data_IF_824328481275
#
_entry.id   IF_824328481275
#
_cell.length_a   1.000
_cell.length_b   1.000
_cell.length_c   1.000
_cell.angle_alpha   90.00
_cell.angle_beta   90.00
_cell.angle_gamma   90.00
#
_symmetry.space_group_name_H-M   'P 1'
#
loop_
_entity.id
_entity.type
_entity.pdbx_description
1 polymer ?
#
# COMPACT_ATOMS: atom_id res chain seq x y z
N UNK A 1 -21.56 -79.41 -13.34
CA UNK A 1 -20.53 -79.18 -12.37
C UNK A 1 -20.18 -77.68 -13.26
N UNK A 2 -21.12 -76.90 -12.28
CA UNK A 2 -21.41 -75.20 -12.43
C UNK A 2 -20.33 -74.43 -12.16
N UNK A 3 -19.47 -73.51 -12.72
CA UNK A 3 -18.47 -72.85 -12.28
C UNK A 3 -18.78 -71.06 -11.99
N UNK A 4 -18.98 -70.72 -11.16
CA UNK A 4 -19.67 -69.62 -10.53
C UNK A 4 -17.95 -68.61 -10.97
N UNK A 5 -18.63 -67.80 -12.07
CA UNK A 5 -17.72 -66.33 -12.12
C UNK A 5 -18.00 -65.40 -11.44
N UNK A 6 -17.65 -65.02 -10.70
CA UNK A 6 -17.34 -64.03 -9.24
C UNK A 6 -16.71 -62.21 -10.31
N UNK A 7 -17.78 -61.57 -10.58
CA UNK A 7 -17.03 -59.98 -11.32
C UNK A 7 -16.02 -59.57 -10.00
N UNK A 8 -14.50 -59.22 -10.61
CA UNK A 8 -13.93 -58.16 -9.41
C UNK A 8 -14.07 -57.07 -9.53
N UNK A 9 -14.80 -56.51 -8.55
CA UNK A 9 -15.17 -54.95 -8.74
C UNK A 9 -14.00 -54.39 -8.19
N UNK A 10 -13.15 -53.73 -9.10
CA UNK A 10 -11.58 -52.91 -9.70
C UNK A 10 -12.71 -51.60 -8.67
N UNK A 11 -12.54 -50.79 -8.01
CA UNK A 11 -12.59 -49.63 -7.15
C UNK A 11 -11.48 -48.98 -7.51
N UNK A 12 -11.38 -48.11 -8.36
CA UNK A 12 -10.96 -46.76 -8.80
C UNK A 12 -11.18 -45.73 -8.01
N UNK A 13 -10.27 -46.26 -7.09
CA UNK A 13 -10.29 -44.69 -5.88
C UNK A 13 -9.49 -43.58 -6.68
N UNK A 14 -10.46 -42.65 -7.33
CA UNK A 14 -9.98 -41.36 -8.25
C UNK A 14 -9.41 -40.58 -7.08
N UNK A 15 -8.20 -40.53 -6.97
CA UNK A 15 -7.48 -39.66 -6.38
C UNK A 15 -7.72 -38.59 -7.10
N UNK A 16 -8.40 -37.37 -6.39
CA UNK A 16 -8.85 -36.02 -6.71
C UNK A 16 -7.29 -35.77 -6.32
N UNK A 17 -6.81 -35.68 -7.10
CA UNK A 17 -5.34 -34.56 -6.91
C UNK A 17 -5.85 -33.41 -6.90
N UNK A 18 -5.66 -32.58 -5.47
CA UNK A 18 -5.78 -31.31 -5.10
C UNK A 18 -4.87 -30.64 -5.97
N UNK A 19 -5.60 -30.21 -6.68
CA UNK A 19 -4.55 -29.26 -8.01
C UNK A 19 -4.36 -28.02 -6.72
N UNK A 20 -3.31 -27.53 -6.42
CA UNK A 20 -2.59 -26.79 -5.62
C UNK A 20 -2.97 -25.06 -6.40
N UNK A 21 -3.87 -24.61 -6.63
CA UNK A 21 -3.76 -23.58 -7.19
C UNK A 21 -2.62 -22.91 -7.08
N UNK A 22 -1.84 -22.88 -7.73
CA UNK A 22 -0.34 -21.64 -8.11
C UNK A 22 -0.39 -20.06 -7.57
N UNK A 23 -0.29 -19.85 -6.51
CA UNK A 23 -0.47 -18.60 -6.33
C UNK A 23 0.76 -17.59 -7.21
N UNK A 24 0.76 -16.86 -8.24
CA UNK A 24 1.97 -16.56 -8.82
C UNK A 24 2.72 -15.31 -7.55
N UNK A 25 3.88 -15.17 -7.76
CA UNK A 25 5.25 -14.91 -7.36
C UNK A 25 5.19 -15.26 -5.72
N UNK A 26 4.48 -16.34 -5.16
CA UNK A 26 4.52 -16.56 -3.73
C UNK A 26 4.80 -18.16 -3.51
N UNK A 27 5.60 -18.31 -2.97
CA UNK A 27 6.92 -19.79 -2.46
C UNK A 27 5.75 -20.74 -1.92
N UNK A 28 5.20 -20.40 -1.10
CA UNK A 28 4.14 -21.25 0.01
C UNK A 28 3.20 -20.43 0.50
N UNK A 29 1.97 -21.04 0.54
CA UNK A 29 0.84 -20.74 1.54
C UNK A 29 0.09 -21.42 2.26
N UNK A 30 -0.47 -20.85 2.81
CA UNK A 30 -1.91 -21.92 4.26
C UNK A 30 -3.11 -21.51 3.11
N UNK A 31 -4.20 -22.14 2.85
CA UNK A 31 -5.69 -21.94 2.59
C UNK A 31 -5.79 -21.84 4.17
N UNK A 32 -6.70 -20.67 4.15
CA UNK A 32 -7.62 -20.67 5.43
C UNK A 32 -9.21 -20.16 4.47
N UNK A 33 -10.22 -20.06 5.94
CA UNK A 33 -11.60 -19.76 5.39
C UNK A 33 -11.74 -18.59 6.54
N UNK A 34 -11.59 -17.47 6.30
CA UNK A 34 -11.70 -16.41 7.22
C UNK A 34 -13.55 -16.09 7.55
N UNK A 35 -13.84 -15.92 9.01
CA UNK A 35 -15.03 -16.60 9.49
C UNK A 35 -15.28 -15.43 9.92
N UNK A 36 -16.28 -13.89 9.86
CA UNK A 36 -16.74 -13.18 10.28
C UNK A 36 -17.43 -13.42 11.76
N UNK A 37 -16.99 -12.95 13.01
CA UNK A 37 -17.19 -13.39 14.01
C UNK A 37 -17.99 -12.27 14.66
N UNK A 38 -18.07 -10.76 14.36
CA UNK A 38 -18.70 -9.61 15.36
C UNK A 38 -18.55 -8.64 13.84
N UNK A 39 -19.75 -7.89 14.52
CA UNK A 39 -19.96 -7.04 13.23
C UNK A 39 -20.77 -5.42 13.77
N UNK A 40 -19.63 -4.66 14.20
CA UNK A 40 -20.73 -3.25 14.89
C UNK A 40 -20.68 -1.94 13.85
N UNK A 41 -22.14 -1.67 13.79
CA UNK A 41 -22.60 -0.61 12.99
C UNK A 41 -23.61 0.19 13.91
N UNK A 42 -23.23 1.21 13.79
CA UNK A 42 -24.11 2.85 14.47
C UNK A 42 -25.20 2.63 13.88
N UNK A 43 -26.26 2.78 14.91
CA UNK A 43 -27.78 2.78 14.13
C UNK A 43 -28.29 3.78 13.48
N UNK A 44 -28.08 4.32 13.01
CA UNK A 44 -28.26 6.15 11.56
C UNK A 44 -27.80 5.66 10.70
N UNK A 45 -27.01 4.92 9.82
CA UNK A 45 -26.24 4.20 8.67
C UNK A 45 -26.44 3.30 7.91
N UNK A 46 -27.19 3.29 7.43
CA UNK A 46 -27.65 1.97 6.06
C UNK A 46 -25.64 2.31 4.76
N UNK A 47 -24.83 1.39 5.70
CA UNK A 47 -23.51 1.76 5.08
C UNK A 47 -23.20 -0.18 4.76
N UNK A 48 -22.62 -0.07 3.26
CA UNK A 48 -22.45 -1.60 2.98
C UNK A 48 -20.93 -2.32 3.83
N UNK A 49 -20.51 -1.08 4.52
CA UNK A 49 -19.24 -1.78 5.20
C UNK A 49 -19.19 -1.52 6.53
N UNK A 50 -19.46 -1.85 7.57
CA UNK A 50 -19.32 -1.17 8.83
C UNK A 50 -18.13 -0.97 9.84
N UNK A 51 -18.34 0.15 10.43
CA UNK A 51 -17.71 0.95 11.07
C UNK A 51 -16.32 -0.15 11.97
N UNK A 52 -17.13 -0.96 12.71
CA UNK A 52 -15.70 -2.18 13.45
C UNK A 52 -16.52 -3.59 13.04
N UNK A 53 -15.37 -4.55 12.49
CA UNK A 53 -15.46 -6.16 12.45
C UNK A 53 -14.69 -6.87 12.95
N UNK A 54 -15.01 -8.21 13.46
CA UNK A 54 -14.06 -9.15 13.67
C UNK A 54 -14.00 -10.41 12.76
N UNK A 55 -12.86 -10.73 12.31
CA UNK A 55 -12.52 -12.06 11.78
C UNK A 55 -11.74 -12.87 11.96
N UNK A 56 -12.09 -14.10 12.27
CA UNK A 56 -11.13 -15.20 12.77
C UNK A 56 -10.94 -15.72 11.63
N UNK A 57 -9.48 -16.08 11.77
CA UNK A 57 -9.22 -17.09 10.77
C UNK A 57 -7.78 -17.70 11.57
N UNK A 58 -7.95 -19.11 10.99
CA UNK A 58 -7.11 -20.36 10.92
C UNK A 58 -5.47 -20.19 10.28
N UNK A 59 -4.77 -19.44 11.09
CA UNK A 59 -3.70 -20.29 10.26
C UNK A 59 -2.28 -20.70 11.83
N UNK A 60 -1.58 -21.35 10.56
CA UNK A 60 0.05 -22.38 11.14
C UNK A 60 -1.00 -22.81 12.05
N UNK A 61 -2.20 -23.75 12.11
CA UNK A 61 -2.84 -24.59 13.20
C UNK A 61 -3.35 -23.68 14.16
N UNK A 62 -3.18 -22.28 14.61
CA UNK A 62 -3.55 -21.45 15.77
C UNK A 62 -4.76 -20.34 14.79
N UNK A 63 -5.61 -20.21 15.97
CA UNK A 63 -6.98 -19.24 15.54
C UNK A 63 -6.14 -17.87 16.16
N UNK A 64 -6.50 -17.26 14.77
CA UNK A 64 -6.17 -15.25 14.89
C UNK A 64 -7.33 -14.75 14.65
N UNK A 65 -7.43 -13.79 15.38
CA UNK A 65 -8.98 -12.91 15.52
C UNK A 65 -8.39 -11.40 14.96
N UNK A 66 -8.82 -11.24 13.91
CA UNK A 66 -8.65 -9.66 13.06
C UNK A 66 -9.23 -8.64 13.58
N UNK A 67 -8.92 -7.70 14.63
CA UNK A 67 -10.10 -6.93 15.10
C UNK A 67 -10.16 -5.46 14.51
N UNK A 68 -11.10 -5.13 13.58
CA UNK A 68 -11.11 -4.64 12.38
C UNK A 68 -11.37 -2.84 12.66
N UNK A 69 -11.29 -1.63 12.34
CA UNK A 69 -11.51 -0.73 12.59
C UNK A 69 -11.82 0.42 11.09
N UNK A 70 -12.56 1.01 10.61
CA UNK A 70 -12.64 1.91 9.32
C UNK A 70 -11.79 2.84 9.96
N UNK A 71 -10.79 2.79 8.61
CA UNK A 71 -9.33 3.59 8.50
C UNK A 71 -10.52 5.14 7.96
N UNK A 72 -10.88 5.96 9.06
CA UNK A 72 -11.51 7.36 8.70
C UNK A 72 -10.47 8.24 8.34
N UNK A 73 -9.36 7.91 8.49
CA UNK A 73 -8.28 9.18 8.33
C UNK A 73 -7.45 8.58 6.46
N UNK A 74 -7.96 7.26 6.23
CA UNK A 74 -7.59 7.09 4.70
C UNK A 74 -7.83 8.29 3.84
N UNK A 75 -8.46 8.82 3.85
CA UNK A 75 -9.06 10.15 2.55
C UNK A 75 -9.13 11.50 3.45
N UNK A 76 -8.53 12.37 2.42
CA UNK A 76 -8.92 13.57 3.48
C UNK A 76 -9.92 14.50 3.11
N UNK A 77 -10.68 15.13 3.78
CA UNK A 77 -12.01 16.07 3.27
C UNK A 77 -12.71 16.72 2.49
N UNK A 78 -11.46 16.43 1.95
CA UNK A 78 -11.64 17.21 0.44
C UNK A 78 -10.96 16.73 -0.92
N UNK A 79 -11.02 15.45 -0.47
CA UNK A 79 -10.95 14.55 -1.23
C UNK A 79 -11.01 14.57 -2.97
N UNK A 80 -10.30 14.22 -4.19
CA UNK A 80 -10.61 14.72 -5.04
C UNK A 80 -9.91 13.54 -6.33
N UNK A 81 -10.76 13.23 -7.37
CA UNK A 81 -10.42 12.81 -8.28
C UNK A 81 -10.74 12.98 -9.78
N UNK A 82 -9.27 12.86 -10.30
CA UNK A 82 -9.03 13.57 -11.66
C UNK A 82 -9.17 12.38 -12.71
N UNK A 83 -9.06 12.29 -14.18
CA UNK A 83 -9.13 11.68 -15.26
C UNK A 83 -9.37 12.72 -16.41
N UNK A 84 -8.88 12.32 -17.67
CA UNK A 84 -8.96 12.91 -18.48
C UNK A 84 -9.98 12.28 -20.08
N UNK A 85 -10.82 13.30 -20.59
CA UNK A 85 -11.29 13.09 -21.58
C UNK A 85 -10.45 12.93 -22.72
N UNK A 86 -10.92 11.44 -23.41
CA UNK A 86 -10.64 11.70 -25.01
C UNK A 86 -10.03 12.71 -25.98
N UNK A 87 -10.58 14.09 -25.78
CA UNK A 87 -9.96 15.45 -26.13
C UNK A 87 -9.23 16.10 -25.15
N UNK A 88 -8.60 15.38 -24.29
CA UNK A 88 -7.61 15.68 -23.11
C UNK A 88 -8.02 17.03 -22.67
N UNK A 89 -9.51 16.95 -22.07
CA UNK A 89 -10.13 17.74 -20.91
C UNK A 89 -9.88 16.85 -19.82
N UNK A 90 -9.86 17.70 -18.73
CA UNK A 90 -9.75 17.45 -17.95
C UNK A 90 -10.86 17.64 -16.74
N UNK A 91 -11.47 16.39 -15.90
CA UNK A 91 -12.34 16.22 -15.40
C UNK A 91 -11.96 15.81 -13.78
N UNK A 92 -12.58 16.56 -12.90
CA UNK A 92 -12.17 16.52 -11.88
C UNK A 92 -13.51 16.51 -11.10
N UNK A 93 -13.70 15.70 -10.00
CA UNK A 93 -15.08 15.16 -9.16
C UNK A 93 -14.30 15.15 -7.61
N UNK A 94 -15.12 15.54 -6.75
CA UNK A 94 -15.11 15.18 -5.55
C UNK A 94 -16.36 14.20 -5.03
N UNK A 95 -15.57 12.82 -4.75
CA UNK A 95 -16.33 11.78 -4.72
C UNK A 95 -16.74 12.07 -3.12
N UNK A 96 -18.02 11.46 -2.99
CA UNK A 96 -18.38 11.34 -0.87
C UNK A 96 -18.03 10.04 -1.08
N UNK A 97 -17.27 9.54 -1.01
CA UNK A 97 -16.57 7.84 -0.42
C UNK A 97 -16.81 8.13 1.08
N UNK A 98 -17.54 8.01 1.77
CA UNK A 98 -17.65 7.90 3.63
C UNK A 98 -17.81 6.07 3.39
N UNK A 99 -18.09 5.31 2.55
CA UNK A 99 -18.53 3.99 2.72
C UNK A 99 -17.19 3.26 1.93
N UNK A 100 -16.25 2.80 2.45
CA UNK A 100 -15.07 2.34 1.78
C UNK A 100 -14.91 1.18 2.66
N UNK A 101 -14.15 0.16 2.15
CA UNK A 101 -13.96 -1.26 2.41
C UNK A 101 -12.34 -1.23 3.26
N UNK A 102 -11.99 -0.48 3.34
CA UNK A 102 -10.10 -0.30 3.86
C UNK A 102 -10.34 0.28 5.69
N UNK A 103 -9.62 -0.84 6.02
CA UNK A 103 -9.60 -1.07 7.77
C UNK A 103 -8.11 -1.05 8.28
N UNK A 104 -8.02 -0.62 9.49
CA UNK A 104 -6.89 -0.92 10.30
C UNK A 104 -7.14 -1.64 11.43
N UNK A 105 -6.30 -2.32 12.10
CA UNK A 105 -6.57 -2.82 13.44
C UNK A 105 -5.44 -3.43 14.23
N UNK A 106 -5.85 -4.44 14.83
CA UNK A 106 -4.73 -5.27 15.47
C UNK A 106 -5.52 -6.98 15.80
N UNK A 107 -4.47 -7.65 15.73
CA UNK A 107 -4.80 -9.10 16.11
C UNK A 107 -5.15 -9.17 17.89
N UNK A 108 -5.78 -9.88 17.75
CA UNK A 108 -7.32 -10.03 19.86
C UNK A 108 -5.94 -10.17 20.06
N UNK A 109 -5.52 -10.27 21.56
CA UNK A 109 -4.40 -10.30 22.75
C UNK A 109 -3.16 -10.14 22.22
N UNK A 110 -2.67 -8.86 21.52
CA UNK A 110 -1.21 -8.80 20.45
C UNK A 110 -1.98 -7.28 20.56
N UNK A 111 -0.99 -6.70 21.36
CA UNK A 111 -1.07 -4.78 21.86
C UNK A 111 -0.40 -4.22 20.38
N UNK A 112 0.68 -4.87 20.15
CA UNK A 112 1.76 -4.93 19.51
C UNK A 112 1.53 -5.24 17.74
N UNK A 113 0.63 -5.81 18.02
CA UNK A 113 0.57 -6.30 16.32
C UNK A 113 -0.37 -5.03 15.24
N UNK A 114 -0.08 -5.27 13.98
CA UNK A 114 -0.46 -4.00 13.37
C UNK A 114 -1.23 -5.41 12.23
N UNK A 115 -2.63 -4.33 11.56
CA UNK A 115 -3.11 -5.10 10.60
C UNK A 115 -3.39 -3.77 9.53
N UNK A 116 -3.66 -4.10 8.15
CA UNK A 116 -4.05 -2.93 7.49
C UNK A 116 -4.93 -3.86 5.97
N UNK A 117 -5.77 -4.08 6.46
CA UNK A 117 -6.73 -5.21 5.21
C UNK A 117 -7.79 -4.38 4.60
N UNK A 118 -8.39 -5.04 3.31
CA UNK A 118 -9.31 -4.50 2.48
C UNK A 118 -10.56 -5.99 2.42
N UNK A 119 -11.33 -5.64 2.80
CA UNK A 119 -12.81 -6.40 2.80
C UNK A 119 -14.08 -6.47 1.58
N UNK A 120 -13.25 -5.94 0.43
CA UNK A 120 -14.24 -5.06 -1.19
C UNK A 120 -14.30 -6.30 -1.74
N UNK A 121 -13.60 -7.49 -1.68
CA UNK A 121 -13.38 -8.69 -2.14
C UNK A 121 -13.35 -10.39 -1.59
N UNK A 122 -13.69 -10.15 -0.30
CA UNK A 122 -12.65 -11.03 0.32
C UNK A 122 -11.92 -10.03 1.55
N UNK A 123 -10.86 -10.68 2.27
CA UNK A 123 -9.70 -10.29 2.89
C UNK A 123 -8.81 -10.27 2.37
N UNK A 124 -8.28 -8.97 1.63
CA UNK A 124 -6.80 -9.14 1.40
C UNK A 124 -5.81 -7.76 1.83
N UNK A 125 -4.89 -8.26 2.31
CA UNK A 125 -3.85 -7.22 2.67
C UNK A 125 -2.74 -7.38 3.53
N UNK A 126 -2.66 -6.91 4.60
CA UNK A 126 -1.14 -7.87 6.06
C UNK A 126 -1.63 -7.73 7.22
N UNK A 127 -1.00 -8.30 8.05
CA UNK A 127 -1.49 -8.26 9.66
C UNK A 127 -0.10 -8.75 9.94
N UNK A 128 0.14 -8.42 11.17
CA UNK A 128 1.34 -9.00 11.85
C UNK A 128 0.76 -9.42 13.38
N UNK A 129 1.10 -10.54 13.20
CA UNK A 129 0.84 -11.24 14.86
C UNK A 129 2.58 -11.79 15.46
N UNK A 130 2.51 -11.48 16.67
CA UNK A 130 3.87 -12.09 17.54
C UNK A 130 5.29 -12.12 16.84
N UNK A 131 5.40 -10.74 16.29
CA UNK A 131 6.69 -10.29 15.83
C UNK A 131 6.64 -10.88 13.74
N UNK A 132 5.53 -11.76 13.52
CA UNK A 132 5.41 -12.37 11.76
C UNK A 132 4.31 -11.77 11.11
N UNK A 133 5.13 -11.58 10.07
CA UNK A 133 4.18 -10.44 9.31
C UNK A 133 3.78 -11.31 8.25
N UNK A 134 2.48 -11.39 7.77
CA UNK A 134 1.91 -12.38 6.69
C UNK A 134 0.52 -11.37 5.91
N UNK A 135 0.83 -12.04 4.97
CA UNK A 135 -0.15 -11.92 3.90
C UNK A 135 -1.29 -12.27 3.50
N UNK A 136 -2.88 -11.60 3.65
CA UNK A 136 -3.86 -12.46 3.03
C UNK A 136 -4.34 -12.01 1.74
N UNK A 137 -5.04 -13.16 0.71
CA UNK A 137 -6.02 -12.68 -0.43
C UNK A 137 -6.47 -13.30 -0.91
N UNK A 138 -7.68 -13.15 -1.00
CA UNK A 138 -9.01 -14.05 -1.39
C UNK A 138 -8.41 -14.89 -2.99
N UNK A 139 -8.88 -16.53 -2.45
CA UNK A 139 -8.73 -17.14 -3.75
C UNK A 139 -9.77 -17.03 -4.75
N UNK A 140 -10.82 -16.62 -4.17
CA UNK A 140 -12.44 -16.73 -4.67
C UNK A 140 -13.19 -15.00 -4.87
N UNK A 141 -13.90 -15.10 -4.83
CA UNK A 141 -14.10 -14.16 -5.04
C UNK A 141 -15.50 -13.30 -4.11
N UNK A 142 -15.39 -14.07 -2.96
CA UNK A 142 -16.57 -13.92 -1.93
C UNK A 142 -16.12 -13.69 -0.80
N UNK A 143 -16.84 -12.99 0.05
CA UNK A 143 -16.62 -13.27 1.34
C UNK A 143 -16.66 -14.53 2.50
N UNK A 144 -15.82 -15.24 2.90
CA UNK A 144 -16.18 -16.88 3.58
C UNK A 144 -15.58 -17.88 2.74
N UNK A 145 -14.76 -17.58 1.32
CA UNK A 145 -14.09 -18.18 0.12
C UNK A 145 -12.86 -18.57 0.75
N UNK A 146 -12.19 -19.88 0.02
CA UNK A 146 -10.51 -19.67 0.32
C UNK A 146 -9.93 -18.76 0.10
N UNK A 147 -8.83 -18.20 0.89
CA UNK A 147 -8.00 -17.36 1.54
C UNK A 147 -6.24 -17.89 1.38
N UNK A 148 -5.81 -17.62 0.54
CA UNK A 148 -4.55 -18.00 1.10
C UNK A 148 -3.42 -16.84 2.42
N UNK A 149 -3.38 -17.51 2.88
CA UNK A 149 -2.14 -17.03 3.82
C UNK A 149 -0.68 -17.06 3.96
N UNK A 150 -0.04 -16.22 3.85
CA UNK A 150 1.18 -16.61 3.94
C UNK A 150 2.36 -15.53 4.45
N UNK A 151 3.81 -16.31 4.62
CA UNK A 151 4.53 -15.01 5.51
C UNK A 151 4.93 -14.10 4.37
N UNK A 152 5.34 -12.71 4.90
CA UNK A 152 5.97 -12.17 3.97
C UNK A 152 7.14 -12.56 3.37
N UNK A 153 7.98 -13.15 3.60
CA UNK A 153 9.15 -13.83 3.20
C UNK A 153 8.89 -14.84 2.44
N UNK A 154 7.59 -15.07 2.13
CA UNK A 154 7.45 -16.11 0.81
C UNK A 154 6.84 -15.14 -0.40
N UNK A 155 7.07 -13.77 -0.55
CA UNK A 155 6.66 -13.66 -1.55
C UNK A 155 8.18 -13.76 -2.07
N UNK A 156 8.39 -14.37 -3.36
CA UNK A 156 9.04 -14.89 -4.58
C UNK A 156 10.25 -13.93 -4.72
N UNK A 157 11.00 -13.94 -4.24
CA UNK A 157 12.53 -12.51 -4.32
C UNK A 157 12.56 -12.26 -6.20
N UNK A 158 11.85 -11.22 -6.59
CA UNK A 158 12.32 -11.24 -8.04
C UNK A 158 13.71 -10.85 -7.45
N UNK A 159 14.94 -10.52 -9.02
CA UNK A 159 15.88 -10.67 -8.71
C UNK A 159 15.78 -9.13 -8.20
N UNK A 160 16.47 -9.06 -6.97
CA UNK A 160 16.42 -8.11 -5.87
C UNK A 160 16.47 -6.61 -6.60
N UNK A 161 15.59 -6.24 -6.39
CA UNK A 161 14.87 -4.68 -6.44
C UNK A 161 15.69 -3.62 -5.46
N UNK A 162 15.75 -2.56 -6.09
CA UNK A 162 16.73 -1.12 -4.95
C UNK A 162 15.61 -0.08 -4.90
N UNK A 163 15.64 0.81 -3.95
CA UNK A 163 15.09 2.09 -4.27
C UNK A 163 16.52 3.15 -3.80
N UNK A 164 16.30 3.62 -4.68
CA UNK A 164 17.33 4.65 -5.18
C UNK A 164 17.04 5.74 -4.31
N UNK A 165 18.03 6.92 -4.14
CA UNK A 165 18.37 8.40 -3.34
C UNK A 165 18.67 9.21 -4.69
N UNK A 166 17.87 10.40 -5.11
CA UNK A 166 18.37 10.84 -5.88
C UNK A 166 18.66 12.59 -4.86
N UNK A 167 20.76 12.40 -5.43
CA UNK A 167 20.79 13.35 -4.84
C UNK A 167 20.84 14.63 -5.31
N UNK A 168 20.40 15.58 -4.37
CA UNK A 168 20.27 16.97 -4.87
C UNK A 168 21.13 18.28 -4.12
N UNK A 169 21.68 18.82 -5.23
CA UNK A 169 22.42 19.94 -5.07
C UNK A 169 21.54 20.88 -4.64
N UNK A 170 20.15 20.61 -3.92
CA UNK A 170 19.55 22.04 -3.46
C UNK A 170 19.56 22.15 -1.77
N UNK A 171 20.89 21.50 -1.05
CA UNK A 171 21.45 21.80 0.36
C UNK A 171 22.17 23.12 0.05
N UNK A 172 22.71 23.92 -0.80
CA UNK A 172 23.19 24.72 -1.16
C UNK A 172 22.12 26.58 -0.82
N UNK A 173 20.99 26.05 -1.00
CA UNK A 173 19.70 27.39 -0.51
C UNK A 173 19.53 27.31 0.37
N UNK A 174 20.59 27.30 1.61
CA UNK A 174 20.76 27.19 2.86
C UNK A 174 20.01 28.20 3.74
N UNK A 175 19.25 28.45 3.56
CA UNK A 175 18.10 29.44 4.36
C UNK A 175 17.27 28.77 4.98
N UNK A 176 17.65 27.67 5.19
CA UNK A 176 15.72 27.27 5.77
C UNK A 176 16.40 27.42 7.31
N UNK A 177 14.89 28.17 7.89
CA UNK A 177 14.88 29.00 9.49
C UNK A 177 15.09 27.29 10.33
N UNK A 178 14.83 26.45 10.00
CA UNK A 178 14.77 24.58 10.41
C UNK A 178 15.56 23.90 11.39
N UNK A 179 17.03 24.79 10.66
CA UNK A 179 17.91 23.92 11.00
C UNK A 179 18.73 24.75 12.51
N UNK A 180 18.02 25.83 12.92
CA UNK A 180 18.01 26.36 14.67
C UNK A 180 16.97 25.50 15.63
N UNK A 181 15.94 24.81 15.09
CA UNK A 181 14.84 24.42 15.73
C UNK A 181 15.42 23.02 16.41
N UNK A 182 16.34 22.33 15.52
CA UNK A 182 16.89 21.05 15.61
C UNK A 182 17.85 21.33 17.29
N UNK A 183 18.05 22.57 17.52
CA UNK A 183 19.82 22.69 18.17
C UNK A 183 18.84 22.63 19.68
N UNK A 184 17.29 22.44 19.93
CA UNK A 184 16.69 22.50 21.67
C UNK A 184 15.79 21.15 21.24
N UNK A 185 16.15 19.95 21.52
CA UNK A 185 15.70 18.73 21.54
C UNK A 185 15.22 18.14 22.44
N UNK A 186 15.42 19.08 23.39
CA UNK A 186 15.03 18.26 25.10
C UNK A 186 13.56 19.93 25.52
N UNK A 187 13.35 20.96 24.76
CA UNK A 187 11.99 21.99 25.45
C UNK A 187 11.04 21.46 25.53
N UNK A 188 9.90 21.27 26.65
CA UNK A 188 9.16 20.69 26.60
C UNK A 188 8.16 21.20 25.57
N UNK A 189 8.18 22.17 24.47
CA UNK A 189 7.61 22.28 23.62
C UNK A 189 7.77 21.51 22.45
N UNK A 190 8.97 21.30 22.00
CA UNK A 190 9.23 20.09 21.45
C UNK A 190 9.07 18.41 21.68
N UNK A 191 9.06 18.65 22.97
CA UNK A 191 8.50 17.04 23.13
C UNK A 191 6.84 16.73 22.91
N UNK A 192 6.13 17.79 22.96
CA UNK A 192 4.61 18.35 23.07
C UNK A 192 4.69 17.84 21.20
N UNK A 193 4.96 18.58 20.49
CA UNK A 193 5.31 18.84 19.23
C UNK A 193 5.79 17.01 18.74
N UNK A 194 6.33 16.17 18.90
CA UNK A 194 6.86 15.12 18.57
C UNK A 194 5.46 14.50 19.18
N UNK A 195 4.98 14.34 20.26
CA UNK A 195 3.69 13.33 20.81
C UNK A 195 2.58 14.29 20.27
N UNK A 196 2.55 15.09 19.34
CA UNK A 196 1.15 15.91 18.61
C UNK A 196 0.95 14.86 17.51
N UNK A 197 -0.30 14.20 17.18
CA UNK A 197 -0.92 13.96 16.26
C UNK A 197 -0.59 14.32 15.00
N UNK A 198 -0.09 13.92 13.91
CA UNK A 198 0.63 14.95 12.45
C UNK A 198 -0.56 14.43 11.37
N UNK A 199 -0.32 15.19 10.26
CA UNK A 199 -1.04 14.60 8.75
C UNK A 199 -0.41 15.40 8.12
N UNK A 200 0.02 14.27 7.00
CA UNK A 200 0.40 14.55 5.81
C UNK A 200 -0.61 14.07 4.64
N UNK A 201 -0.48 15.09 3.89
CA UNK A 201 -2.17 15.41 2.69
C UNK A 201 -0.78 14.95 1.40
N UNK A 202 -1.69 13.52 1.00
CA UNK A 202 -1.18 12.56 -0.31
C UNK A 202 -1.20 12.97 -1.22
N UNK A 203 -1.18 12.98 -2.61
CA UNK A 203 -1.84 13.16 -3.69
C UNK A 203 -0.93 11.90 -4.42
N UNK A 204 -1.94 11.34 -4.93
CA UNK A 204 -1.24 10.13 -6.04
C UNK A 204 -1.77 10.06 -7.37
N UNK A 205 -0.80 10.25 -8.21
CA UNK A 205 -0.82 10.41 -9.76
C UNK A 205 -0.69 8.88 -10.25
N UNK A 206 -1.36 8.37 -11.31
CA UNK A 206 -1.46 7.26 -11.85
C UNK A 206 -1.15 7.61 -13.64
N UNK A 207 0.12 6.86 -13.92
CA UNK A 207 0.16 7.17 -15.35
C UNK A 207 -0.30 6.78 -16.13
N UNK A 208 -0.03 6.98 -17.78
CA UNK A 208 -1.17 5.99 -18.73
C UNK A 208 -0.75 4.65 -18.92
N UNK A 209 0.28 4.38 -18.54
CA UNK A 209 1.07 2.77 -18.55
C UNK A 209 0.63 2.27 -17.51
N UNK A 210 0.33 2.41 -16.67
CA UNK A 210 -0.42 1.68 -15.18
C UNK A 210 -2.17 1.91 -15.42
N UNK A 211 -2.72 2.67 -16.22
CA UNK A 211 -4.12 2.53 -16.84
C UNK A 211 -4.03 1.66 -17.76
N UNK A 212 -3.29 1.57 -18.66
CA UNK A 212 -3.64 0.38 -20.02
C UNK A 212 -3.35 -0.99 -18.95
N UNK A 213 -2.36 -1.19 -18.33
CA UNK A 213 -1.99 -2.26 -17.35
C UNK A 213 -3.44 -2.69 -16.85
N UNK A 214 -4.25 -1.96 -16.64
CA UNK A 214 -5.52 -2.15 -15.44
C UNK A 214 -6.76 -2.00 -16.74
N UNK A 215 -6.49 -3.05 -17.98
CA UNK A 215 -7.79 -2.66 -18.53
C UNK A 215 -8.29 -0.94 -18.76
N UNK A 216 -7.58 -0.06 -18.85
CA UNK A 216 -8.46 1.12 -18.42
C UNK A 216 -9.52 1.23 -17.32
N UNK A 217 -9.45 0.74 -16.29
CA UNK A 217 -10.58 0.45 -15.18
C UNK A 217 -9.67 1.27 -14.17
N UNK A 218 -10.04 2.78 -14.05
CA UNK A 218 -10.07 3.58 -12.98
C UNK A 218 -11.19 2.78 -11.64
N UNK A 219 -11.72 2.25 -11.38
CA UNK A 219 -11.95 1.88 -9.99
C UNK A 219 -11.09 0.75 -9.51
N UNK A 220 -11.11 0.13 -10.54
CA UNK A 220 -9.73 -1.30 -10.67
C UNK A 220 -8.31 -0.15 -9.54
N UNK A 221 -7.86 0.84 -10.60
CA UNK A 221 -7.04 1.86 -10.01
C UNK A 221 -7.22 2.06 -8.79
N UNK A 222 -8.23 2.97 -8.37
CA UNK A 222 -8.90 3.80 -7.16
C UNK A 222 -8.68 2.20 -6.00
N UNK A 223 -8.97 1.17 -6.17
CA UNK A 223 -8.87 0.11 -5.26
C UNK A 223 -7.56 0.04 -4.73
N UNK A 224 -6.95 0.02 -5.97
CA UNK A 224 -5.28 -0.86 -5.86
C UNK A 224 -4.54 0.80 -4.97
N UNK A 225 -4.60 1.37 -5.02
CA UNK A 225 -4.25 3.27 -4.70
C UNK A 225 -4.80 3.13 -3.15
N UNK A 226 -6.07 2.67 -3.10
CA UNK A 226 -6.73 2.79 -1.41
C UNK A 226 -6.18 1.37 -0.91
N UNK A 227 -5.84 0.85 -1.05
CA UNK A 227 -5.23 -0.34 -0.48
C UNK A 227 -3.63 0.04 -0.06
N UNK A 228 -2.92 0.77 -0.99
CA UNK A 228 -1.44 1.05 -1.15
C UNK A 228 -1.49 2.09 0.11
N UNK A 229 -2.51 3.45 -0.25
CA UNK A 229 -2.52 4.02 0.87
C UNK A 229 -3.12 3.82 2.18
N UNK A 230 -3.74 2.55 2.37
CA UNK A 230 -4.22 2.19 3.60
C UNK A 230 -3.13 1.57 4.80
N UNK A 231 -2.32 0.52 3.93
CA UNK A 231 -0.88 0.15 4.51
C UNK A 231 0.33 1.35 4.84
N UNK A 232 0.06 2.37 3.93
CA UNK A 232 1.55 3.33 4.41
C UNK A 232 1.15 4.04 5.18
N UNK A 233 -0.47 4.48 5.56
CA UNK A 233 -1.10 5.25 6.78
C UNK A 233 -0.73 3.97 8.02
N UNK A 234 -0.98 2.72 8.09
CA UNK A 234 -0.31 1.73 8.69
C UNK A 234 1.05 1.88 9.63
N UNK A 235 2.08 1.93 8.40
CA UNK A 235 3.30 2.32 8.53
C UNK A 235 3.53 3.67 9.25
N UNK A 236 2.79 4.60 8.98
CA UNK A 236 3.32 5.59 9.03
C UNK A 236 2.50 6.62 10.64
N UNK A 237 1.61 5.56 11.44
CA UNK A 237 0.98 5.13 12.42
C UNK A 237 2.02 5.54 14.32
N UNK A 238 2.69 4.17 13.68
CA UNK A 238 3.77 4.26 14.75
C UNK A 238 4.37 5.49 15.05
N UNK A 239 4.86 6.49 14.17
CA UNK A 239 5.71 7.50 14.21
C UNK A 239 4.41 8.98 14.26
N UNK A 240 3.32 8.34 14.88
CA UNK A 240 1.89 9.37 15.00
C UNK A 240 2.12 10.46 13.84
N UNK A 241 2.55 9.71 12.72
CA UNK A 241 1.53 10.30 11.08
C UNK A 241 0.95 9.86 10.86
N UNK A 242 -0.14 10.72 10.43
CA UNK A 242 -1.45 10.06 9.66
C UNK A 242 -1.58 10.36 8.25
N UNK A 243 -1.73 9.53 7.09
CA UNK A 243 -1.53 9.86 5.93
C UNK A 243 -2.85 10.02 5.43
N UNK A 244 -3.08 11.24 4.94
CA UNK A 244 -4.48 10.79 4.35
C UNK A 244 -4.19 11.36 2.33
N UNK A 245 -5.05 10.53 2.11
CA UNK A 245 -5.13 10.84 0.58
C UNK A 245 -5.93 11.94 0.22
N UNK A 246 -5.32 13.17 -0.71
CA UNK A 246 -6.24 14.27 -0.77
C UNK A 246 -6.63 14.32 -1.95
N UNK A 247 -6.23 13.48 -3.13
CA UNK A 247 -6.14 13.29 -4.51
C UNK A 247 -5.90 12.18 -4.99
N UNK A 248 -6.49 11.84 -6.21
CA UNK A 248 -5.99 10.83 -6.86
C UNK A 248 -6.73 11.14 -8.16
N UNK A 249 -5.57 11.39 -9.61
CA UNK A 249 -5.31 11.08 -10.74
C UNK A 249 -4.79 10.66 -11.67
N UNK A 250 -5.77 9.77 -12.80
CA UNK A 250 -5.39 8.80 -13.25
C UNK A 250 -5.49 9.54 -15.07
N UNK A 251 -4.09 9.41 -15.45
CA UNK A 251 -3.90 9.98 -17.04
C UNK A 251 -4.32 9.13 -17.85
N UNK A 252 -5.72 9.26 -18.40
CA UNK A 252 -5.58 8.57 -19.16
C UNK A 252 -6.12 8.45 -20.33
N UNK A 253 -5.82 9.80 -20.73
CA UNK A 253 -5.45 10.07 -22.60
C UNK A 253 -4.07 10.44 -22.91
N UNK A 254 -3.09 9.57 -22.07
CA UNK A 254 -1.98 10.14 -22.46
C UNK A 254 -1.45 10.39 -20.98
N UNK A 255 0.08 10.63 -20.74
CA UNK A 255 0.88 11.23 -19.71
C UNK A 255 0.62 12.76 -20.16
N UNK A 256 0.78 13.29 -18.91
CA UNK A 256 0.75 15.20 -18.33
C UNK A 256 2.20 15.31 -18.80
N UNK A 257 3.43 14.61 -18.85
CA UNK A 257 4.95 15.03 -19.31
C UNK A 257 5.52 13.69 -19.74
N UNK A 258 6.51 13.41 -20.57
CA UNK A 258 7.56 12.75 -20.73
C UNK A 258 7.48 11.78 -19.84
N UNK A 259 7.34 10.50 -19.57
CA UNK A 259 7.88 9.75 -18.66
C UNK A 259 9.11 8.67 -19.46
N UNK A 260 10.47 8.97 -18.66
CA UNK A 260 11.00 7.32 -19.05
C UNK A 260 11.40 6.63 -18.32
N UNK A 261 12.00 5.22 -18.18
CA UNK A 261 12.72 3.74 -17.94
C UNK A 261 13.40 4.39 -17.04
N UNK A 262 14.22 5.20 -17.11
CA UNK A 262 15.37 6.49 -15.87
C UNK A 262 14.16 6.94 -15.09
N UNK A 263 14.26 6.12 -13.76
CA UNK A 263 13.42 6.64 -12.62
C UNK A 263 13.81 8.36 -12.20
N UNK A 264 15.48 8.83 -12.58
CA UNK A 264 15.79 9.75 -11.99
C UNK A 264 14.97 10.66 -13.34
N UNK A 265 15.13 10.96 -14.57
CA UNK A 265 14.71 11.72 -15.46
C UNK A 265 13.11 11.84 -15.13
N UNK A 266 12.58 10.75 -15.08
CA UNK A 266 11.01 10.71 -14.43
C UNK A 266 10.26 11.56 -13.29
N UNK A 267 11.23 11.28 -12.20
CA UNK A 267 11.12 11.94 -10.83
C UNK A 267 10.89 13.54 -11.28
N UNK A 268 12.48 13.87 -11.72
CA UNK A 268 12.58 15.16 -11.97
C UNK A 268 11.66 15.61 -12.42
N UNK A 269 10.85 15.19 -14.07
CA UNK A 269 10.28 15.69 -14.65
C UNK A 269 8.66 15.86 -13.92
N UNK A 270 7.96 14.92 -12.82
CA UNK A 270 7.09 14.66 -12.32
C UNK A 270 7.59 15.77 -11.61
N UNK A 271 8.07 16.35 -11.03
CA UNK A 271 8.22 16.96 -9.90
C UNK A 271 8.12 18.55 -10.40
N UNK A 272 8.45 18.52 -11.70
CA UNK A 272 8.40 19.88 -11.97
C UNK A 272 6.83 20.01 -12.76
N UNK A 273 6.45 18.94 -12.77
CA UNK A 273 4.92 19.00 -13.26
C UNK A 273 3.67 19.42 -12.18
N UNK A 274 4.49 18.64 -10.70
CA UNK A 274 3.84 18.88 -9.49
C UNK A 274 3.99 20.30 -9.30
N UNK A 275 4.96 20.96 -9.09
CA UNK A 275 4.90 22.45 -9.24
C UNK A 275 4.57 23.58 -10.09
N UNK A 276 4.67 23.17 -11.20
CA UNK A 276 3.45 24.23 -12.27
C UNK A 276 2.82 23.63 -12.80
N UNK A 277 2.00 22.61 -12.25
CA UNK A 277 0.29 22.19 -12.87
C UNK A 277 -0.20 21.97 -11.67
N UNK A 278 0.02 20.86 -10.69
CA UNK A 278 -0.89 20.22 -9.79
C UNK A 278 -1.02 21.42 -8.34
N UNK A 279 0.06 21.90 -8.06
CA UNK A 279 0.16 22.76 -6.64
C UNK A 279 -0.60 23.96 -7.25
N UNK A 280 -1.06 24.45 -8.13
CA UNK A 280 -2.19 25.47 -8.67
C UNK A 280 -3.14 24.55 -9.03
N UNK A 281 -3.69 23.20 -8.63
CA UNK A 281 -4.82 22.95 -8.64
C UNK A 281 -5.80 22.90 -7.42
N UNK A 282 -4.45 22.15 -6.93
CA UNK A 282 -5.29 21.08 -5.75
C UNK A 282 -3.60 21.56 -4.66
N UNK A 283 -3.74 21.71 -3.42
CA UNK A 283 -2.53 21.56 -2.76
C UNK A 283 -2.43 20.26 -2.02
N UNK A 284 -1.15 20.18 -1.69
CA UNK A 284 -0.84 18.71 -0.74
C UNK A 284 0.43 19.19 -0.54
N UNK A 285 1.15 18.01 0.94
CA UNK A 285 2.02 17.99 1.07
C UNK A 285 3.22 17.45 0.25
N UNK A 286 2.65 16.05 -0.25
CA UNK A 286 3.22 15.27 -0.93
C UNK A 286 2.66 14.82 -2.16
N UNK A 287 3.86 14.53 -2.88
CA UNK A 287 3.02 14.05 -4.52
C UNK A 287 3.29 12.70 -4.77
N UNK A 288 3.14 11.39 -5.17
CA UNK A 288 3.73 10.19 -5.59
C UNK A 288 3.15 9.95 -6.82
N UNK A 289 4.19 9.56 -8.05
CA UNK A 289 3.32 9.06 -9.14
C UNK A 289 3.46 7.03 -9.17
N UNK A 290 2.77 6.80 -9.04
CA UNK A 290 2.84 4.98 -9.72
C UNK A 290 2.67 5.10 -11.14
N UNK A 291 3.58 4.20 -11.36
CA UNK A 291 3.45 4.00 -13.32
C UNK A 291 3.78 2.48 -13.57
N UNK A 292 3.44 2.02 -14.43
CA UNK A 292 3.22 0.95 -14.75
C UNK A 292 4.44 0.80 -16.03
N UNK A 293 5.41 1.94 -15.99
CA UNK A 293 6.86 1.38 -16.86
C UNK A 293 7.90 0.84 -15.73
N UNK A 294 8.09 -0.47 -16.46
CA UNK A 294 9.54 -0.85 -15.45
C UNK A 294 10.62 -0.08 -15.65
N UNK A 295 11.05 0.27 -14.59
CA UNK A 295 12.52 1.38 -14.21
C UNK A 295 13.91 0.33 -14.95
N UNK A 296 14.67 1.28 -15.28
CA UNK A 296 16.35 0.78 -15.83
C UNK A 296 16.37 -0.21 -14.46
N UNK A 297 17.65 -1.29 -15.07
CA UNK A 297 18.12 -1.97 -13.72
C UNK A 297 17.28 -2.51 -12.28
N UNK A 298 17.38 -2.41 -11.46
CA UNK A 298 16.77 -2.77 -10.07
C UNK A 298 15.70 -1.61 -9.62
N UNK A 299 15.82 -0.81 -10.54
CA UNK A 299 15.20 0.26 -9.15
C UNK A 299 13.45 0.24 -9.66
N UNK A 300 12.28 0.25 -8.55
CA UNK A 300 11.48 0.33 -8.61
C UNK A 300 10.93 1.32 -7.59
N UNK A 301 12.07 1.96 -6.83
CA UNK A 301 11.16 3.69 -6.36
C UNK A 301 12.52 4.46 -6.33
N UNK A 302 12.16 5.82 -6.36
CA UNK A 302 13.18 6.51 -6.04
C UNK A 302 12.53 7.99 -5.40
N UNK A 303 12.74 8.67 -4.54
CA UNK A 303 12.20 10.09 -4.49
C UNK A 303 13.75 11.22 -3.61
N UNK A 304 13.32 12.07 -3.24
CA UNK A 304 13.66 13.35 -2.86
C UNK A 304 14.27 13.23 -1.45
N UNK A 305 15.63 13.29 -0.95
CA UNK A 305 15.82 13.39 0.58
C UNK A 305 15.25 14.49 1.10
N UNK A 306 14.47 14.88 2.18
CA UNK A 306 13.94 15.83 3.51
C UNK A 306 13.64 16.66 2.38
N UNK A 307 12.65 16.58 1.78
CA UNK A 307 12.14 17.76 0.77
C UNK A 307 10.66 17.29 1.25
N UNK A 308 9.76 17.20 2.45
CA UNK A 308 8.56 17.21 2.19
C UNK A 308 7.90 18.24 2.10
N UNK A 309 8.66 19.34 2.64
CA UNK A 309 8.12 20.90 2.36
C UNK A 309 8.60 21.41 1.41
N UNK A 310 9.60 20.81 0.25
CA UNK A 310 9.64 21.62 -0.61
C UNK A 310 8.35 22.01 -1.52
N UNK A 311 8.27 22.73 -2.22
CA UNK A 311 7.11 22.93 -3.26
C UNK A 311 7.79 22.25 -4.64
N UNK A 312 9.02 22.24 -4.82
CA UNK A 312 9.43 21.34 -6.07
C UNK A 312 9.74 19.87 -5.63
N UNK A 313 10.62 19.48 -4.88
CA UNK A 313 10.91 17.98 -4.54
C UNK A 313 10.39 17.48 -3.65
N UNK A 314 9.17 17.82 -2.97
CA UNK A 314 8.20 16.93 -2.58
C UNK A 314 7.72 15.94 -3.02
N UNK A 315 8.37 14.82 -4.03
CA UNK A 315 7.73 14.02 -4.81
C UNK A 315 8.80 12.74 -4.78
N UNK A 316 7.89 11.60 -5.35
CA UNK A 316 8.75 10.12 -5.38
C UNK A 316 7.80 9.43 -6.77
N UNK A 317 8.81 8.72 -7.14
CA UNK A 317 8.05 8.01 -7.90
C UNK A 317 7.62 6.66 -7.77
N UNK A 318 7.50 5.64 -8.25
CA UNK A 318 7.28 4.01 -7.74
C UNK A 318 6.84 3.33 -9.05
N UNK A 319 7.51 2.43 -9.45
CA UNK A 319 7.33 1.38 -9.88
C UNK A 319 5.69 0.45 -9.47
N UNK A 320 4.77 0.09 -10.59
CA UNK A 320 3.99 -0.65 -10.22
C UNK A 320 4.76 -2.01 -10.02
N UNK A 321 5.25 -2.61 -9.47
CA UNK A 321 6.13 -3.36 -9.46
C UNK A 321 5.33 -5.36 -9.25
N UNK A 322 4.69 -4.82 -8.42
CA UNK A 322 3.82 -6.47 -7.77
C UNK A 322 2.21 -6.22 -7.84
N UNK A 323 1.99 -7.40 -8.40
CA UNK A 323 0.15 -7.73 -8.30
C UNK A 323 -0.10 -7.29 -6.68
N UNK A 324 1.14 -7.49 -5.55
CA UNK A 324 0.46 -7.04 -4.77
C UNK A 324 0.47 -6.01 -3.87
N UNK A 325 -0.59 -5.14 -3.47
CA UNK A 325 -0.85 -3.90 -3.11
C UNK A 325 -0.28 -3.19 -1.32
N UNK A 326 0.08 -4.40 -0.89
CA UNK A 326 1.28 -4.47 -0.06
C UNK A 326 2.82 -4.33 -0.12
N UNK A 327 3.68 -5.09 -1.21
CA UNK A 327 4.66 -4.68 -1.78
C UNK A 327 4.88 -3.76 -2.40
N UNK A 328 4.13 -2.82 -2.98
CA UNK A 328 3.91 -1.98 -3.67
C UNK A 328 4.18 -0.60 -2.51
N UNK A 329 3.08 -1.13 -1.93
CA UNK A 329 2.54 0.20 -0.37
C UNK A 329 4.43 0.45 0.40
N UNK A 330 4.69 -0.75 0.46
CA UNK A 330 6.15 -1.00 1.25
C UNK A 330 7.22 0.26 0.46
N UNK A 331 7.36 -0.30 -0.84
CA UNK A 331 8.08 1.06 -1.46
C UNK A 331 7.63 2.50 -1.54
N UNK A 332 6.24 2.50 -1.77
CA UNK A 332 5.76 3.77 -1.57
C UNK A 332 5.91 4.50 -0.08
N UNK A 333 6.18 3.76 0.80
CA UNK A 333 6.12 4.08 2.21
C UNK A 333 7.70 4.20 2.42
N UNK A 334 8.79 3.95 1.71
CA UNK A 334 9.86 3.85 1.63
C UNK A 334 10.35 4.72 1.02
N UNK A 335 9.81 5.49 -0.44
CA UNK A 335 10.39 6.83 -0.90
C UNK A 335 9.49 7.87 -0.31
N UNK A 336 8.53 8.06 0.38
CA UNK A 336 7.81 8.85 1.55
C UNK A 336 8.94 9.16 2.42
N UNK A 337 9.17 8.08 2.87
CA UNK A 337 10.43 8.42 4.40
C UNK A 337 11.84 8.73 3.98
N UNK A 338 12.03 8.79 2.59
CA UNK A 338 13.39 9.66 2.13
C UNK A 338 12.31 11.27 1.80
N UNK A 339 11.38 11.28 1.75
CA UNK A 339 10.94 12.35 1.49
C UNK A 339 10.69 13.63 2.95
N UNK A 340 10.72 12.62 3.92
CA UNK A 340 10.77 12.76 5.67
C UNK A 340 11.88 13.20 6.19
N UNK A 341 13.05 12.78 5.58
CA UNK A 341 14.48 13.07 5.17
C UNK A 341 14.84 11.49 5.82
N UNK A 342 14.82 10.43 6.27
CA UNK A 342 14.95 9.04 6.20
C UNK A 342 16.02 8.47 5.33
N UNK A 343 17.62 8.20 5.53
CA UNK A 343 18.08 7.70 4.61
C UNK A 343 17.71 6.11 4.76
N UNK A 344 18.61 5.69 3.60
CA UNK A 344 18.48 3.76 3.72
C UNK A 344 18.81 3.38 5.70
N UNK A 345 18.54 2.15 5.92
CA UNK A 345 19.17 1.50 6.88
C UNK A 345 20.25 1.30 7.23
N UNK A 346 21.15 1.52 7.83
CA UNK A 346 22.58 0.95 8.41
C UNK A 346 22.54 -0.32 8.85
N UNK A 347 23.62 -1.11 8.93
CA UNK A 347 24.10 -2.60 9.61
C UNK A 347 23.12 -2.60 11.08
N UNK A 348 23.27 -1.18 11.63
CA UNK A 348 23.12 -1.16 13.15
C UNK A 348 21.15 -1.27 13.31
N UNK A 349 20.62 -1.01 12.18
CA UNK A 349 19.37 -0.87 12.18
C UNK A 349 18.83 -2.43 12.37
N UNK A 350 17.68 -2.34 13.33
CA UNK A 350 17.56 -4.22 13.76
C UNK A 350 15.86 -3.95 13.74
N UNK A 351 14.88 -4.61 12.72
CA UNK A 351 13.41 -4.88 12.81
C UNK A 351 13.02 -6.08 13.36
N UNK A 352 13.59 -6.69 14.32
CA UNK A 352 13.40 -7.93 14.61
C UNK A 352 14.15 -8.96 13.32
N UNK A 353 12.97 -10.14 13.16
CA UNK A 353 13.87 -11.21 12.11
C UNK A 353 12.75 -10.53 10.58
N UNK A 354 12.67 -9.40 10.58
CA UNK A 354 12.01 -8.78 8.99
C UNK A 354 12.86 -7.74 8.73
N UNK A 355 12.78 -7.22 7.33
CA UNK A 355 13.16 -6.69 6.62
C UNK A 355 12.94 -5.10 6.55
N UNK A 356 13.32 -4.35 7.71
CA UNK A 356 12.95 -2.37 7.52
C UNK A 356 12.46 -2.04 6.28
N UNK A 357 11.63 -1.00 6.46
CA UNK A 357 10.69 -0.20 5.69
C UNK A 357 12.08 0.50 4.61
N UNK A 358 13.12 1.08 5.26
CA UNK A 358 14.20 1.89 4.97
C UNK A 358 15.45 0.63 4.51
N UNK A 359 15.31 -0.15 4.05
CA UNK A 359 16.44 -0.73 3.36
C UNK A 359 16.49 -0.56 2.19
N UNK A 360 17.85 -0.20 1.92
CA UNK A 360 18.22 -0.46 0.13
C UNK A 360 17.65 -1.34 -0.70
N UNK A 361 17.23 -2.56 -0.79
CA UNK A 361 16.67 -3.59 -1.10
C UNK A 361 15.61 -3.98 -0.80
N UNK A 362 14.61 -4.06 -1.72
CA UNK A 362 13.30 -4.99 -1.39
C UNK A 362 13.27 -6.76 -1.89
#
# INVERSE_FOLDING_TARGET
MKILLLPALFLLFLHQGSRSRELPGVESYEIVYPRKLRSVQKRSTQTKYVDKVEYGIRANGQEVVLQLQKNKDLLGRDYTETVYSDDGRQITRTPRIKDHCFYEGHVQDDAESTVSISTCQGLSGYFESRGQRYLIEPLGGWEGAEHAVYKYEALKQEPIKTCGLANNSWEQDSDDPTNDIFKSSNSPEMKEYLKAKKYLELYIVADNTLYQNHDKDVKAIRQRVFGIVNYVNTVYKALNIHVALVGLEVWTDGDKRPLSRNAGITLDTFSKWRRSDLLKRKGNDNAQLITGLNFEGTTIGLAFLKSICSNLYSAGVIQDHSGNVIAVGATLAHELGHNLGMSHDTRACACGDSVCIMTDTV
#
